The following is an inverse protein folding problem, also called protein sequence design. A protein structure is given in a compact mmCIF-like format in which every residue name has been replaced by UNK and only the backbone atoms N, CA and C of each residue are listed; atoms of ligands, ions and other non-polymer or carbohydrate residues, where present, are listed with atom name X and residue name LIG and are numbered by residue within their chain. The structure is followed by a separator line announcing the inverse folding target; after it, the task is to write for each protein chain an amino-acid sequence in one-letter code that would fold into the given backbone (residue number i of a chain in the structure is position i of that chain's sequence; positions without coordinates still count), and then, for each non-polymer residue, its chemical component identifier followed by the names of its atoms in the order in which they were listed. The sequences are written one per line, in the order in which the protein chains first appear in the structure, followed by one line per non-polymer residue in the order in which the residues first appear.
data_IF_738546095684
#
_entry.id   IF_738546095684
#
_cell.length_a   1.000
_cell.length_b   1.000
_cell.length_c   1.000
_cell.angle_alpha   90.00
_cell.angle_beta   90.00
_cell.angle_gamma   90.00
#
_symmetry.space_group_name_H-M   'P 1'
#
loop_
_entity.id
_entity.type
_entity.pdbx_description
1 polymer ?
#
# COMPACT_ATOMS: atom_id res chain seq x y z
N UNK A 1 6.72 -0.65 -2.23
CA UNK A 1 7.83 -1.94 -2.20
C UNK A 1 7.83 -2.54 -3.47
N UNK A 2 7.60 -2.36 -4.34
CA UNK A 2 7.42 -3.31 -5.64
C UNK A 2 8.43 -3.84 -6.28
N UNK A 3 10.41 -3.56 -5.81
CA UNK A 3 11.18 -3.93 -6.73
C UNK A 3 11.98 -5.14 -5.33
N UNK A 4 11.67 -6.51 -5.87
CA UNK A 4 12.18 -7.67 -4.87
C UNK A 4 13.56 -7.87 -4.96
N UNK A 5 14.61 -7.16 -5.47
CA UNK A 5 16.00 -6.66 -4.76
C UNK A 5 16.00 -6.12 -3.66
N UNK A 6 15.34 -4.98 -4.00
CA UNK A 6 15.26 -3.63 -2.61
C UNK A 6 14.68 -4.71 -1.09
N UNK A 7 13.56 -5.28 -1.34
CA UNK A 7 13.26 -5.83 -0.08
C UNK A 7 14.13 -6.86 0.29
N UNK A 8 14.59 -7.50 -0.60
CA UNK A 8 15.78 -8.41 0.09
C UNK A 8 17.03 -7.69 0.74
N UNK A 9 17.66 -6.57 0.01
CA UNK A 9 18.74 -5.63 0.83
C UNK A 9 18.03 -4.80 1.99
N UNK A 10 16.81 -4.94 2.62
CA UNK A 10 16.03 -4.14 3.66
C UNK A 10 16.40 -5.47 4.67
N UNK A 11 16.58 -6.73 4.53
CA UNK A 11 16.73 -7.76 4.97
C UNK A 11 17.82 -7.55 5.80
N UNK A 12 18.74 -7.23 5.12
CA UNK A 12 20.37 -6.73 5.71
C UNK A 12 20.17 -5.93 6.78
N UNK A 13 20.25 -5.58 8.24
CA UNK A 13 20.87 -4.89 9.09
C UNK A 13 21.65 -4.02 8.19
N UNK A 14 22.91 -4.23 8.26
CA UNK A 14 23.78 -3.25 7.60
C UNK A 14 23.91 -2.47 6.17
N UNK A 15 22.32 -2.98 5.58
CA UNK A 15 21.89 -2.26 4.29
C UNK A 15 21.03 -1.23 4.82
N UNK A 16 20.39 -1.52 6.07
CA UNK A 16 19.18 -0.44 6.52
C UNK A 16 20.36 0.27 7.25
N UNK A 17 21.27 0.10 7.69
CA UNK A 17 22.07 1.27 8.58
C UNK A 17 22.73 2.12 7.25
N UNK A 18 23.34 1.72 6.48
CA UNK A 18 24.23 2.77 4.84
C UNK A 18 23.28 3.23 4.37
N UNK A 19 21.69 3.16 4.09
CA UNK A 19 20.23 3.37 3.91
C UNK A 19 19.98 4.42 4.39
N UNK A 20 20.22 4.41 5.85
CA UNK A 20 19.62 5.39 6.82
C UNK A 20 20.97 6.39 6.81
N UNK A 21 21.89 6.39 6.80
CA UNK A 21 23.03 7.12 6.28
C UNK A 21 22.92 7.89 5.10
N UNK A 22 22.92 7.53 4.26
CA UNK A 22 22.36 8.62 2.80
C UNK A 22 21.21 9.10 3.21
N UNK A 23 20.04 8.71 3.31
CA UNK A 23 19.24 9.48 3.47
C UNK A 23 18.95 10.68 4.68
N UNK A 24 19.96 10.80 5.82
CA UNK A 24 20.25 11.53 6.63
C UNK A 24 21.05 12.51 5.75
N UNK A 25 22.44 12.00 5.39
CA UNK A 25 23.41 13.39 3.96
C UNK A 25 22.39 13.48 3.64
N UNK A 26 21.34 12.73 2.37
CA UNK A 26 20.43 13.65 1.53
C UNK A 26 19.26 14.88 2.37
N UNK A 27 19.31 14.65 3.42
CA UNK A 27 18.13 15.31 3.58
C UNK A 27 19.00 16.90 4.54
N UNK A 28 20.20 16.52 5.04
CA UNK A 28 20.75 17.52 5.06
C UNK A 28 21.13 18.33 3.82
N UNK A 29 21.91 17.80 2.94
CA UNK A 29 21.97 18.51 1.58
C UNK A 29 20.74 19.10 0.71
N UNK A 30 19.20 18.51 1.09
CA UNK A 30 17.95 19.22 0.66
C UNK A 30 17.44 19.97 2.30
N UNK A 31 18.44 20.95 2.76
CA UNK A 31 18.24 21.66 3.88
C UNK A 31 16.75 22.47 3.27
N UNK A 32 15.78 23.02 4.30
CA UNK A 32 14.63 23.74 3.92
C UNK A 32 15.02 24.81 2.67
N UNK A 33 15.37 25.73 3.46
CA UNK A 33 16.82 26.58 2.57
C UNK A 33 17.17 26.72 1.31
N UNK A 34 18.38 25.71 1.04
CA UNK A 34 18.40 25.02 -0.28
C UNK A 34 17.69 24.47 -0.89
N UNK A 35 16.20 23.66 -0.93
CA UNK A 35 15.74 23.32 -1.27
C UNK A 35 14.39 24.41 -2.14
N UNK A 36 14.45 25.55 -1.14
CA UNK A 36 13.59 26.43 -1.43
C UNK A 36 14.28 27.16 -2.35
N UNK A 37 15.24 27.38 -2.16
CA UNK A 37 16.29 28.21 -3.59
C UNK A 37 16.54 27.17 -4.56
N UNK A 38 16.37 25.81 -4.63
CA UNK A 38 16.35 25.19 -5.50
C UNK A 38 15.19 25.36 -6.62
N UNK A 39 13.91 25.32 -5.92
CA UNK A 39 12.82 25.60 -6.25
C UNK A 39 12.26 27.05 -6.97
N UNK A 40 12.54 27.66 -6.61
CA UNK A 40 12.47 29.19 -7.11
C UNK A 40 13.37 29.13 -8.38
N UNK A 41 14.99 29.10 -8.11
CA UNK A 41 15.60 29.13 -9.69
C UNK A 41 14.59 27.85 -10.66
N UNK A 42 14.15 26.91 -10.57
CA UNK A 42 13.60 26.04 -11.58
C UNK A 42 12.28 26.57 -11.91
N UNK A 43 11.15 27.05 -10.82
CA UNK A 43 10.37 27.99 -11.24
C UNK A 43 10.07 28.91 -12.14
N UNK A 44 11.42 29.72 -11.68
CA UNK A 44 11.36 31.19 -12.72
C UNK A 44 11.82 30.55 -13.96
N UNK A 45 12.05 29.50 -14.62
CA UNK A 45 12.54 28.92 -15.64
C UNK A 45 11.38 28.41 -16.55
N UNK A 46 10.82 27.17 -15.56
CA UNK A 46 9.85 26.15 -16.08
C UNK A 46 8.43 26.99 -16.28
N UNK A 47 7.97 27.72 -15.18
CA UNK A 47 6.60 28.01 -15.13
C UNK A 47 6.42 29.23 -16.17
N UNK A 48 6.98 29.83 -17.05
CA UNK A 48 6.81 30.99 -18.08
C UNK A 48 6.10 29.50 -19.37
N UNK A 49 7.34 28.58 -19.58
CA UNK A 49 7.05 27.97 -20.89
C UNK A 49 5.60 26.85 -20.07
N UNK A 50 5.23 26.39 -19.10
CA UNK A 50 4.08 25.89 -18.86
C UNK A 50 2.85 26.34 -18.79
N UNK A 51 3.17 27.65 -18.97
CA UNK A 51 1.46 28.94 -18.94
C UNK A 51 1.56 29.63 -19.81
N UNK A 52 2.72 29.59 -21.30
CA UNK A 52 2.54 29.97 -22.21
C UNK A 52 2.13 28.90 -23.64
N UNK A 53 1.17 29.68 -24.37
CA UNK A 53 0.70 29.07 -25.63
C UNK A 53 1.46 28.33 -26.83
N UNK A 54 1.62 27.04 -27.32
CA UNK A 54 0.68 26.29 -26.64
C UNK A 54 -0.01 25.07 -25.56
N UNK A 55 1.41 25.32 -24.55
CA UNK A 55 1.90 23.69 -23.71
C UNK A 55 0.86 24.29 -22.68
N UNK A 56 -0.06 25.26 -22.06
CA UNK A 56 -1.06 25.62 -21.16
C UNK A 56 -2.28 24.77 -21.17
N UNK A 57 -2.44 24.58 -22.61
CA UNK A 57 -3.68 23.53 -22.82
C UNK A 57 -3.31 22.24 -22.35
N UNK A 58 -2.24 21.74 -22.08
CA UNK A 58 -1.62 20.75 -21.31
C UNK A 58 -1.14 20.16 -20.41
N UNK A 59 -1.07 21.60 -19.62
CA UNK A 59 -0.55 21.76 -18.10
C UNK A 59 -1.71 21.18 -17.48
N UNK A 60 -1.39 20.28 -16.51
CA UNK A 60 -2.44 19.28 -15.28
C UNK A 60 -2.44 20.21 -14.58
N UNK A 61 -1.53 21.13 -13.69
CA UNK A 61 -2.17 21.94 -12.84
C UNK A 61 -2.56 23.15 -13.53
N UNK A 62 -3.15 24.06 -12.78
CA UNK A 62 -3.60 25.68 -12.79
C UNK A 62 -2.06 26.66 -12.57
N UNK A 63 -1.75 27.64 -12.56
CA UNK A 63 -0.51 27.95 -12.16
C UNK A 63 -0.25 28.48 -10.88
N UNK A 64 -1.46 28.51 -10.31
CA UNK A 64 -1.58 28.83 -8.72
C UNK A 64 -1.46 27.34 -8.12
N UNK A 65 -2.14 26.40 -8.06
CA UNK A 65 -1.99 24.80 -7.80
C UNK A 65 -0.06 24.92 -8.27
N UNK A 66 0.45 25.35 -9.06
CA UNK A 66 1.34 24.76 -9.03
C UNK A 66 2.57 25.06 -7.94
N UNK A 67 2.15 26.85 -7.84
CA UNK A 67 3.11 26.94 -6.59
C UNK A 67 2.79 26.76 -5.60
N UNK A 68 1.74 26.69 -4.72
CA UNK A 68 1.00 25.80 -4.03
C UNK A 68 1.73 24.19 -3.73
N UNK A 69 1.95 23.96 -5.28
CA UNK A 69 2.75 21.78 -5.31
C UNK A 69 4.41 22.56 -4.80
N UNK A 70 4.57 23.20 -4.96
CA UNK A 70 5.66 23.47 -5.16
C UNK A 70 6.17 24.33 -3.75
N UNK A 71 5.45 25.40 -3.05
CA UNK A 71 5.58 25.50 -1.92
C UNK A 71 5.71 24.33 -1.00
N UNK A 72 5.16 23.18 -0.86
CA UNK A 72 4.70 22.03 -0.17
C UNK A 72 5.75 21.23 -0.19
N UNK A 73 6.17 21.01 -1.30
CA UNK A 73 7.89 19.85 -1.39
C UNK A 73 8.74 19.86 0.56
N UNK A 74 9.20 20.80 0.89
CA UNK A 74 9.78 20.43 1.75
C UNK A 74 8.97 19.43 2.97
N UNK A 75 7.63 20.12 3.19
CA UNK A 75 7.05 19.49 4.11
C UNK A 75 7.01 17.35 3.35
N UNK A 76 6.22 17.59 2.37
CA UNK A 76 6.70 16.18 1.81
C UNK A 76 7.85 15.65 1.80
N UNK A 77 8.71 16.42 1.46
CA UNK A 77 9.67 15.14 1.95
C UNK A 77 10.30 14.92 3.26
N UNK A 78 9.86 15.66 4.19
CA UNK A 78 9.86 15.12 5.61
C UNK A 78 9.06 14.11 6.23
N UNK A 79 7.47 14.84 5.52
CA UNK A 79 6.39 13.32 5.71
C UNK A 79 6.78 12.25 4.84
N UNK A 80 7.16 11.67 3.86
CA UNK A 80 7.94 10.66 3.01
C UNK A 80 8.66 10.15 4.01
N UNK A 81 10.13 10.87 4.46
CA UNK A 81 11.02 10.18 5.67
C UNK A 81 10.19 9.59 6.56
N UNK A 82 9.28 10.27 7.09
CA UNK A 82 8.44 9.85 8.88
C UNK A 82 7.56 8.33 7.82
N UNK A 83 7.12 8.36 7.06
CA UNK A 83 6.45 7.27 6.28
C UNK A 83 7.28 5.91 5.98
N UNK A 84 8.63 6.57 5.58
CA UNK A 84 9.60 5.07 5.31
C UNK A 84 10.05 4.92 6.66
N UNK A 85 10.63 5.48 7.93
CA UNK A 85 10.80 4.84 9.11
C UNK A 85 9.85 4.07 9.47
N UNK A 86 8.55 4.61 9.36
CA UNK A 86 7.51 4.01 9.89
C UNK A 86 7.49 2.57 9.93
N UNK A 87 7.05 2.24 7.61
CA UNK A 87 7.47 1.46 7.31
C UNK A 87 8.10 0.42 7.43
N UNK A 88 9.23 0.31 7.74
CA UNK A 88 10.28 -0.55 9.02
C UNK A 88 10.34 -0.97 9.97
N UNK A 89 8.87 -0.38 10.98
CA UNK A 89 8.76 -0.95 12.05
C UNK A 89 7.28 -1.59 11.99
N UNK A 90 6.62 -2.25 10.71
CA UNK A 90 5.25 -2.87 10.27
C UNK A 90 5.93 -3.73 9.66
N UNK A 91 5.13 -4.87 9.69
CA UNK A 91 5.08 -6.12 9.17
C UNK A 91 5.20 -5.60 7.68
N UNK A 92 5.82 -6.69 6.62
CA UNK A 92 6.32 -6.22 5.24
C UNK A 92 4.80 -6.70 4.03
N UNK A 93 4.24 -5.82 3.13
CA UNK A 93 3.54 -5.51 2.62
C UNK A 93 3.66 -7.12 2.11
N UNK A 94 2.12 -7.81 1.51
CA UNK A 94 1.89 -9.40 1.25
C UNK A 94 0.56 -8.73 0.45
N UNK A 95 0.69 -10.01 -0.44
CA UNK A 95 -0.84 -9.90 -1.31
C UNK A 95 -1.95 -11.16 -1.08
N UNK A 96 -3.22 -11.33 -1.14
CA UNK A 96 -4.37 -12.51 -1.06
C UNK A 96 -3.89 -13.01 -2.46
N UNK A 97 -3.64 -14.49 -2.04
CA UNK A 97 -3.82 -15.34 -2.80
C UNK A 97 -5.50 -15.50 -3.70
N UNK A 98 -5.74 -15.84 -4.82
CA UNK A 98 -7.10 -16.13 -5.07
C UNK A 98 -7.69 -17.11 -4.20
N UNK A 99 -8.99 -17.37 -3.70
CA UNK A 99 -9.48 -18.33 -2.70
C UNK A 99 -9.55 -19.64 -3.61
N UNK A 100 -9.72 -20.65 -3.30
CA UNK A 100 -10.34 -22.12 -3.84
C UNK A 100 -11.60 -22.44 -3.47
N UNK A 101 -12.34 -23.07 -4.06
CA UNK A 101 -13.51 -23.61 -3.46
C UNK A 101 -12.94 -25.40 -3.50
N UNK A 102 -13.59 -25.84 -2.81
CA UNK A 102 -13.18 -27.65 -2.31
C UNK A 102 -14.08 -28.01 -1.90
N UNK A 103 -14.80 -28.52 -2.39
CA UNK A 103 -16.23 -29.29 -1.88
C UNK A 103 -17.16 -27.65 -1.67
N UNK A 104 -17.41 -27.66 -0.22
CA UNK A 104 -18.60 -27.00 0.85
C UNK A 104 -17.73 -25.67 1.34
N UNK A 105 -15.97 -25.69 1.12
CA UNK A 105 -15.05 -24.94 1.73
C UNK A 105 -14.39 -24.38 0.96
N UNK A 106 -14.25 -22.71 1.16
CA UNK A 106 -13.12 -22.04 0.68
C UNK A 106 -12.11 -21.94 1.31
N UNK A 107 -11.03 -21.97 0.51
CA UNK A 107 -9.44 -22.12 1.39
C UNK A 107 -8.80 -20.18 0.55
N UNK A 108 -8.85 -19.92 1.74
CA UNK A 108 -7.79 -18.45 1.52
C UNK A 108 -6.11 -18.87 1.83
N UNK A 109 -5.75 -17.87 1.25
CA UNK A 109 -3.86 -18.19 1.18
C UNK A 109 -3.59 -16.95 0.86
N UNK A 110 -2.42 -16.43 1.61
CA UNK A 110 -1.51 -15.04 1.49
C UNK A 110 0.15 -15.14 1.18
N UNK A 111 0.71 -14.64 0.95
CA UNK A 111 2.24 -14.39 1.15
C UNK A 111 2.28 -14.23 2.44
N UNK A 112 3.23 -14.85 3.07
CA UNK A 112 4.16 -14.58 4.08
C UNK A 112 4.57 -13.17 4.08
N UNK A 113 4.12 -12.04 5.42
CA UNK A 113 4.33 -11.21 5.73
C UNK A 113 5.87 -11.53 6.53
N UNK A 114 6.73 -10.51 6.98
CA UNK A 114 7.66 -10.56 7.91
C UNK A 114 8.21 -9.32 8.23
N UNK A 115 8.94 -9.44 9.74
CA UNK A 115 9.48 -8.22 10.40
C UNK A 115 10.80 -8.53 9.77
N UNK A 116 11.70 -7.20 9.61
CA UNK A 116 13.03 -6.58 9.40
C UNK A 116 13.95 -6.94 10.81
N UNK A 117 12.61 -7.11 12.24
CA UNK A 117 13.08 -7.34 13.20
C UNK A 117 13.12 -8.56 13.92
N UNK A 118 13.28 -9.30 12.75
CA UNK A 118 12.63 -10.64 12.96
C UNK A 118 11.76 -11.31 13.94
N UNK A 119 10.46 -10.35 14.32
CA UNK A 119 9.95 -10.52 15.22
C UNK A 119 8.58 -11.81 14.84
N UNK A 120 7.50 -12.28 15.59
CA UNK A 120 6.97 -12.90 14.90
C UNK A 120 5.65 -12.44 14.45
N UNK A 121 4.65 -13.09 13.56
CA UNK A 121 3.52 -12.60 13.07
C UNK A 121 2.40 -13.38 12.86
N UNK A 122 1.52 -12.75 13.46
CA UNK A 122 0.35 -13.17 13.39
C UNK A 122 -0.40 -12.44 12.45
N UNK A 123 -1.89 -12.91 11.83
CA UNK A 123 -2.43 -12.62 11.31
C UNK A 123 -3.95 -12.62 11.70
N UNK A 124 -4.74 -11.85 10.76
CA UNK A 124 -6.26 -11.76 11.16
C UNK A 124 -6.81 -12.17 9.92
N UNK A 125 -8.30 -12.57 9.68
CA UNK A 125 -8.93 -12.30 8.04
C UNK A 125 -10.84 -12.33 8.94
N UNK A 126 -10.76 -11.26 7.44
CA UNK A 126 -12.00 -11.00 7.99
C UNK A 126 -12.70 -10.94 6.39
N UNK A 127 -13.52 -11.44 6.67
CA UNK A 127 -14.84 -11.66 5.05
C UNK A 127 -16.12 -10.59 5.43
N UNK A 128 -16.36 -9.77 4.53
CA UNK A 128 -17.64 -8.82 4.98
C UNK A 128 -18.61 -9.17 3.40
N UNK A 129 -19.50 -8.62 2.92
CA UNK A 129 -20.53 -8.41 2.09
C UNK A 129 -20.52 -7.53 1.38
N UNK A 130 -19.85 -6.59 2.44
CA UNK A 130 -19.48 -4.30 1.97
C UNK A 130 -18.11 -4.36 1.78
N UNK A 131 -17.73 -3.43 0.93
CA UNK A 131 -16.00 -2.99 1.26
C UNK A 131 -15.85 -2.14 2.06
N UNK A 132 -16.52 -1.86 2.71
CA UNK A 132 -16.09 -1.12 4.29
C UNK A 132 -16.62 -1.93 5.54
N UNK A 133 -16.67 -2.98 5.35
CA UNK A 133 -16.84 -4.14 6.15
C UNK A 133 -17.41 -3.85 7.58
N UNK A 134 -19.05 -3.58 7.24
CA UNK A 134 -19.59 -3.42 7.81
C UNK A 134 -20.72 -4.38 8.19
N UNK A 135 -20.97 -5.42 7.11
CA UNK A 135 -21.66 -6.59 7.23
C UNK A 135 -20.64 -7.82 7.11
N UNK A 136 -19.67 -7.72 8.49
CA UNK A 136 -18.94 -9.26 8.12
C UNK A 136 -19.68 -10.51 8.90
N UNK A 137 -19.32 -11.56 8.09
CA UNK A 137 -19.68 -12.61 7.95
C UNK A 137 -18.89 -14.05 8.59
N UNK A 138 -17.29 -13.26 8.63
CA UNK A 138 -16.64 -14.41 9.21
C UNK A 138 -15.36 -13.53 9.58
N UNK A 139 -14.62 -14.27 10.58
CA UNK A 139 -13.64 -13.40 11.34
C UNK A 139 -12.91 -14.59 11.91
N UNK A 140 -11.43 -14.80 12.27
CA UNK A 140 -10.15 -15.33 12.33
C UNK A 140 -9.19 -14.56 13.21
N UNK A 141 -8.71 -14.82 14.27
CA UNK A 141 -7.43 -13.75 14.46
C UNK A 141 -6.37 -14.86 14.95
N UNK A 142 -5.52 -14.57 15.49
CA UNK A 142 -4.00 -15.00 15.49
C UNK A 142 -3.16 -16.38 14.97
N UNK A 143 -3.53 -16.46 13.65
CA UNK A 143 -3.11 -17.10 12.93
C UNK A 143 -2.03 -17.33 12.78
N UNK A 144 -0.91 -18.08 12.79
CA UNK A 144 0.42 -18.25 12.81
C UNK A 144 0.99 -18.65 11.26
N UNK A 145 -0.41 -19.29 10.06
CA UNK A 145 -0.10 -19.55 9.23
C UNK A 145 -0.56 -18.85 8.02
N UNK A 146 0.21 -18.44 6.68
CA UNK A 146 -0.69 -17.89 6.29
C UNK A 146 -1.58 -18.27 5.06
N UNK A 147 -2.26 -19.34 5.84
CA UNK A 147 -3.55 -19.80 5.07
C UNK A 147 -5.41 -20.08 6.61
N UNK A 148 -6.16 -19.99 5.39
CA UNK A 148 -7.11 -20.34 6.75
C UNK A 148 -8.58 -21.29 5.56
N UNK A 149 -8.96 -21.64 6.20
CA UNK A 149 -10.27 -22.57 5.48
C UNK A 149 -11.46 -22.41 6.45
N UNK A 150 -12.52 -22.00 5.84
CA UNK A 150 -14.29 -21.98 6.43
C UNK A 150 -15.04 -22.49 5.11
N UNK A 151 -16.35 -22.33 5.35
CA UNK A 151 -17.57 -23.06 5.03
C UNK A 151 -17.73 -22.04 3.64
N UNK A 152 -17.84 -22.65 2.35
CA UNK A 152 -18.15 -21.82 1.47
C UNK A 152 -19.20 -20.88 1.41
N UNK A 153 -19.18 -19.64 1.20
CA UNK A 153 -20.42 -18.65 1.68
C UNK A 153 -21.45 -19.33 0.34
N UNK A 154 -22.80 -18.75 0.42
CA UNK A 154 -23.79 -18.10 -0.81
C UNK A 154 -23.24 -17.80 -1.30
N UNK A 155 -24.12 -17.66 -3.37
CA UNK A 155 -23.75 -17.01 -4.33
C UNK A 155 -23.64 -15.42 -3.79
N UNK A 156 -22.63 -14.81 -4.40
CA UNK A 156 -22.28 -13.61 -3.84
C UNK A 156 -21.54 -12.82 -4.10
N UNK A 157 -20.97 -11.36 -3.95
CA UNK A 157 -19.99 -10.70 -3.96
C UNK A 157 -19.44 -10.48 -2.27
N UNK A 158 -18.02 -10.77 -2.10
CA UNK A 158 -17.44 -10.95 -1.24
C UNK A 158 -16.31 -9.98 -1.43
N UNK A 159 -15.73 -9.60 -0.01
CA UNK A 159 -14.14 -9.12 0.38
C UNK A 159 -13.71 -9.42 1.44
N UNK A 160 -12.52 -9.88 1.21
CA UNK A 160 -11.40 -10.51 2.10
C UNK A 160 -10.08 -9.30 2.41
N UNK A 161 -10.56 -9.27 3.68
CA UNK A 161 -9.24 -8.38 4.40
C UNK A 161 -8.60 -9.25 5.35
N UNK A 162 -6.93 -8.90 5.03
CA UNK A 162 -6.42 -9.86 5.55
C UNK A 162 -4.93 -8.93 6.28
N UNK A 163 -4.62 -8.71 7.56
CA UNK A 163 -4.03 -8.09 8.41
C UNK A 163 -2.45 -8.78 8.79
N UNK A 164 -1.80 -8.72 8.85
CA UNK A 164 -0.35 -9.25 9.72
C UNK A 164 -0.20 -7.91 11.07
N UNK A 165 0.13 -8.74 11.60
CA UNK A 165 0.74 -7.86 13.18
C UNK A 165 2.10 -8.19 13.71
N UNK A 166 2.50 -7.67 14.01
CA UNK A 166 3.99 -8.06 14.90
C UNK A 166 3.78 -7.80 16.51
N UNK A 167 4.91 -8.64 17.46
CA UNK A 167 4.77 -8.45 18.58
C UNK A 167 4.84 -7.14 19.36
N UNK A 168 4.97 -6.28 18.20
CA UNK A 168 5.13 -4.65 18.68
C UNK A 168 3.69 -3.93 18.64
N UNK A 169 2.47 -4.74 18.12
CA UNK A 169 1.05 -4.74 17.41
C UNK A 169 0.76 -3.69 16.58
N UNK A 170 2.15 -3.33 15.11
CA UNK A 170 2.35 -2.85 14.80
C UNK A 170 1.37 -3.91 13.43
N UNK A 171 0.54 -3.10 12.44
CA UNK A 171 -0.07 -3.56 11.66
C UNK A 171 0.39 -3.58 10.13
N UNK A 172 -0.27 -4.14 9.42
CA UNK A 172 0.25 -3.88 7.44
C UNK A 172 -1.13 -5.08 7.15
N UNK A 173 -1.98 -4.58 6.54
CA UNK A 173 -3.04 -5.01 5.68
C UNK A 173 -2.33 -5.40 3.55
N UNK A 174 -2.88 -6.52 3.60
CA UNK A 174 -2.74 -6.61 2.38
C UNK A 174 -2.74 -6.03 1.38
N UNK A 175 -1.74 -5.87 0.04
CA UNK A 175 -1.41 -4.62 -1.02
C UNK A 175 -2.41 -5.19 -1.83
N UNK A 176 -3.68 -5.60 -1.84
CA UNK A 176 -4.79 -5.91 -2.62
C UNK A 176 -5.67 -4.68 -2.67
N UNK A 177 -6.44 -4.42 -3.84
CA UNK A 177 -7.54 -3.01 -4.05
C UNK A 177 -8.39 -3.39 -4.67
N UNK A 178 -9.61 -3.31 -4.34
CA UNK A 178 -11.09 -3.24 -4.80
C UNK A 178 -11.16 -1.87 -5.46
N UNK A 179 -11.56 -1.71 -6.73
CA UNK A 179 -11.56 0.15 -7.35
C UNK A 179 -13.31 0.18 -7.37
N UNK A 180 -13.68 1.69 -6.59
CA UNK A 180 -14.98 2.28 -6.29
C UNK A 180 -14.71 3.27 -7.63
N UNK A 181 -15.82 4.16 -7.47
CA UNK A 181 -15.70 5.65 -8.02
C UNK A 181 -14.94 6.37 -7.56
N UNK A 182 -14.92 6.25 -6.59
CA UNK A 182 -14.32 7.30 -5.37
C UNK A 182 -12.17 6.89 -5.66
N UNK A 183 -11.99 5.83 -6.30
CA UNK A 183 -10.34 5.05 -6.64
C UNK A 183 -10.26 3.99 -6.11
N UNK A 184 -9.03 3.45 -5.67
CA UNK A 184 -8.47 2.32 -5.12
C UNK A 184 -8.74 2.53 -3.92
N UNK A 185 -9.26 1.18 -2.99
CA UNK A 185 -9.75 0.76 -1.91
C UNK A 185 -8.83 -0.09 -1.53
N UNK A 186 -7.47 0.13 -0.52
CA UNK A 186 -6.50 -0.83 -0.64
C UNK A 186 -7.09 -1.82 0.62
N UNK A 187 -5.96 -2.88 1.04
CA UNK A 187 -6.15 -3.66 1.91
C UNK A 187 -7.43 -4.72 1.95
N UNK A 188 -7.59 -4.98 0.74
CA UNK A 188 -8.71 -6.02 0.29
C UNK A 188 -8.84 -6.73 -0.94
N UNK A 189 -8.96 -7.82 -1.27
CA UNK A 189 -9.66 -8.56 -2.38
C UNK A 189 -10.99 -8.50 -2.55
N UNK A 190 -11.44 -8.18 -3.71
CA UNK A 190 -12.78 -9.03 -4.19
C UNK A 190 -12.89 -9.87 -4.63
N UNK A 191 -13.98 -10.79 -4.07
CA UNK A 191 -14.15 -12.44 -5.19
C UNK A 191 -15.77 -12.36 -5.54
N UNK A 192 -16.05 -13.09 -6.37
CA UNK A 192 -17.66 -13.80 -6.31
C UNK A 192 -17.95 -14.61 -6.37
N UNK A 193 -18.69 -15.05 -5.39
CA UNK A 193 -18.72 -17.14 -4.96
C UNK A 193 -20.25 -17.20 -6.51
N UNK A 194 -20.59 -17.83 -7.44
CA UNK A 194 -21.37 -18.52 -8.26
C UNK A 194 -22.23 -19.35 -7.68
N UNK A 195 -23.82 -19.54 -8.10
CA UNK A 195 -24.22 -20.64 -8.07
C UNK A 195 -23.99 -21.76 -7.93
N UNK A 196 -23.22 -22.04 -8.75
CA UNK A 196 -22.91 -23.56 -9.20
C UNK A 196 -20.99 -23.77 -7.92
N UNK A 197 -21.02 -23.00 -6.75
CA UNK A 197 -19.92 -22.81 -5.94
C UNK A 197 -18.82 -22.16 -6.29
N UNK A 198 -18.32 -21.88 -7.71
CA UNK A 198 -17.34 -21.45 -7.88
C UNK A 198 -16.73 -20.27 -7.53
N UNK A 199 -15.12 -19.75 -7.19
CA UNK A 199 -14.73 -18.65 -7.06
C UNK A 199 -14.43 -17.84 -8.56
N UNK A 200 -14.82 -16.36 -8.31
CA UNK A 200 -14.50 -15.83 -9.89
C UNK A 200 -13.17 -14.53 -9.31
N UNK A 201 -12.55 -13.84 -9.49
CA UNK A 201 -11.76 -12.45 -9.41
C UNK A 201 -12.93 -11.56 -9.87
N UNK A 202 -13.08 -10.51 -9.13
CA UNK A 202 -13.16 -9.00 -9.69
C UNK A 202 -11.43 -8.53 -10.84
N UNK A 203 -11.87 -8.83 -12.32
CA UNK A 203 -10.85 -8.30 -13.31
C UNK A 203 -11.13 -6.97 -13.45
N UNK A 204 -10.69 -6.24 -12.88
CA UNK A 204 -9.91 -5.11 -13.60
C UNK A 204 -9.36 -4.61 -14.86
N UNK A 205 -10.14 -4.28 -16.04
CA UNK A 205 -9.44 -4.32 -17.26
C UNK A 205 -8.57 -2.81 -17.08
N UNK A 206 -7.37 -2.77 -17.24
CA UNK A 206 -6.60 -1.59 -16.74
C UNK A 206 -7.06 -0.18 -18.22
#
# INVERSE_FOLDING_TARGET
WGNVLFQRCLKSERFREKLDEAILDLKEYLSEERLGTMIEKYKTVVKPYLYEMPDVFYAPLTSEQYDELAASLPEEIEKNYQLYVESLSKPMPFYIGVPVAEGNKMKINWDNSYSFDAEDITYSVEIAKDYLFQDVIYTQDGLLIPETELELPEAGQYFIRVRATNEKGKTQDAFDYYVTDEGKQYGMRCIYVTEDGQIEEDIYEE
#
